data_IF_150043954771
#
_entry.id   IF_150043954771
#
_cell.length_a   1.000
_cell.length_b   1.000
_cell.length_c   1.000
_cell.angle_alpha   90.00
_cell.angle_beta   90.00
_cell.angle_gamma   90.00
#
_symmetry.space_group_name_H-M   'P 1'
#
loop_
_entity.id
_entity.type
_entity.pdbx_description
1 polymer ?
#
# COMPACT_ATOMS: atom_id res chain seq x y z
N UNK A 1 -0.81 -97.09 5.68
CA UNK A 1 -0.45 -96.33 6.40
C UNK A 1 -0.05 -95.11 5.78
N UNK A 2 -0.85 -94.51 5.72
CA UNK A 2 -0.91 -92.42 4.92
C UNK A 2 -0.91 -91.75 5.76
N UNK A 3 0.45 -91.23 5.56
CA UNK A 3 1.21 -89.72 5.87
C UNK A 3 0.47 -88.52 5.82
N UNK A 4 -0.64 -87.93 6.64
CA UNK A 4 -1.18 -86.41 6.19
C UNK A 4 0.11 -85.33 6.38
N UNK A 5 0.32 -84.83 5.80
CA UNK A 5 1.40 -83.69 5.76
C UNK A 5 0.81 -82.59 5.94
N UNK A 6 0.00 -81.56 7.49
CA UNK A 6 -0.82 -80.55 7.28
C UNK A 6 0.22 -79.71 7.22
N UNK A 7 0.48 -78.75 5.94
CA UNK A 7 0.76 -77.65 5.55
C UNK A 7 -0.11 -76.44 6.91
N UNK A 8 0.92 -76.37 7.73
CA UNK A 8 0.28 -74.76 8.14
C UNK A 8 0.59 -73.57 7.52
N UNK A 9 -0.32 -73.20 6.58
CA UNK A 9 -0.13 -71.45 6.39
C UNK A 9 -0.05 -70.44 7.34
N UNK A 10 0.86 -70.00 7.26
CA UNK A 10 0.89 -68.54 8.48
C UNK A 10 0.22 -67.68 7.62
N UNK A 11 -0.97 -67.14 7.96
CA UNK A 11 -1.66 -65.85 7.75
C UNK A 11 -0.95 -65.04 8.28
N UNK A 12 0.07 -63.93 7.49
CA UNK A 12 1.06 -63.04 8.48
C UNK A 12 -0.61 -62.04 8.26
N UNK A 13 -0.90 -61.27 8.77
CA UNK A 13 -1.69 -60.22 8.67
C UNK A 13 -0.87 -59.23 7.89
N UNK A 14 -1.21 -58.65 6.98
CA UNK A 14 -0.40 -57.14 6.24
C UNK A 14 -1.73 -56.44 7.17
N UNK A 15 -1.13 -55.68 8.22
CA UNK A 15 -1.49 -54.48 8.78
C UNK A 15 -1.37 -53.43 7.31
N UNK A 16 -2.14 -53.32 6.85
CA UNK A 16 -2.48 -51.72 5.99
C UNK A 16 -2.42 -50.97 6.83
N UNK A 17 -1.22 -50.09 6.93
CA UNK A 17 -0.79 -48.81 7.28
C UNK A 17 -1.54 -47.73 6.58
N UNK A 18 -3.17 -48.16 6.76
CA UNK A 18 -3.87 -46.73 5.91
C UNK A 18 -3.29 -45.52 6.75
N UNK A 19 -1.76 -45.24 6.27
CA UNK A 19 -1.54 -43.36 6.59
C UNK A 19 -2.67 -42.67 5.96
N UNK A 20 -3.58 -42.33 6.69
CA UNK A 20 -4.57 -41.10 6.66
C UNK A 20 -3.75 -40.50 5.75
N UNK A 21 -4.64 -40.05 4.34
CA UNK A 21 -4.14 -39.14 3.29
C UNK A 21 -4.81 -38.33 4.13
N UNK A 22 -4.15 -37.12 4.41
CA UNK A 22 -5.16 -35.62 4.44
C UNK A 22 -5.64 -35.35 3.46
N UNK A 23 -6.73 -35.14 3.48
CA UNK A 23 -7.65 -34.61 2.72
C UNK A 23 -7.38 -33.49 1.91
N UNK A 24 -6.35 -32.56 2.90
CA UNK A 24 -6.22 -31.08 2.03
C UNK A 24 -4.18 -31.54 2.87
N UNK A 25 -3.52 -30.83 1.39
CA UNK A 25 -2.23 -30.72 1.81
C UNK A 25 -1.99 -29.43 2.44
N UNK A 26 -1.50 -28.99 2.92
CA UNK A 26 -0.61 -27.20 2.71
C UNK A 26 0.34 -27.25 3.48
N UNK A 27 0.83 -26.26 2.18
CA UNK A 27 2.57 -25.50 2.56
C UNK A 27 2.59 -24.27 2.78
N UNK A 28 3.27 -23.92 3.57
CA UNK A 28 3.23 -22.46 4.49
C UNK A 28 2.02 -22.98 5.11
N UNK A 29 1.34 -21.15 4.62
CA UNK A 29 0.40 -21.04 5.33
C UNK A 29 -1.24 -21.09 4.47
N UNK A 30 -0.94 -22.12 3.19
CA UNK A 30 -2.15 -21.89 2.38
C UNK A 30 -2.49 -23.75 2.05
N UNK A 31 -2.88 -24.24 1.76
CA UNK A 31 -3.47 -25.35 0.62
C UNK A 31 -3.11 -25.23 -0.20
N UNK A 32 -2.52 -26.87 -0.93
CA UNK A 32 -2.05 -26.89 -1.98
C UNK A 32 -2.86 -26.44 -3.53
N UNK A 33 -4.22 -26.19 -2.95
CA UNK A 33 -5.07 -26.35 -3.94
C UNK A 33 -5.34 -25.03 -4.21
N UNK A 34 -4.78 -24.05 -3.61
CA UNK A 34 -4.87 -22.59 -3.66
C UNK A 34 -3.85 -22.41 -4.87
N UNK A 35 -3.34 -22.62 -5.26
CA UNK A 35 -2.85 -22.48 -6.66
C UNK A 35 -3.07 -22.28 -7.97
N UNK A 36 -3.94 -23.76 -8.08
CA UNK A 36 -4.86 -23.79 -9.35
C UNK A 36 -6.05 -22.80 -9.09
N UNK A 37 -6.82 -22.39 -7.54
CA UNK A 37 -7.57 -21.58 -7.91
C UNK A 37 -7.30 -19.92 -8.06
N UNK A 38 -5.58 -19.85 -7.74
CA UNK A 38 -4.81 -18.51 -8.45
C UNK A 38 -4.86 -18.90 -9.83
N UNK A 39 -4.29 -19.64 -10.98
CA UNK A 39 -4.07 -19.82 -11.38
C UNK A 39 -5.42 -19.67 -12.77
N UNK A 40 -7.00 -20.26 -12.03
CA UNK A 40 -8.13 -19.65 -12.86
C UNK A 40 -8.56 -18.35 -13.07
N UNK A 41 -8.05 -17.39 -12.06
CA UNK A 41 -8.36 -16.39 -11.63
C UNK A 41 -8.10 -15.18 -13.20
N UNK A 42 -9.71 -14.81 -13.79
CA UNK A 42 -9.65 -13.83 -15.05
C UNK A 42 -9.80 -12.58 -14.21
N UNK A 43 -9.67 -11.68 -15.18
CA UNK A 43 -9.69 -10.47 -14.54
C UNK A 43 -10.32 -9.46 -15.75
N UNK A 44 -11.80 -9.84 -15.89
CA UNK A 44 -12.87 -9.22 -16.75
C UNK A 44 -12.59 -7.31 -17.00
N UNK A 45 -12.17 -7.05 -16.28
CA UNK A 45 -12.28 -5.50 -16.34
C UNK A 45 -10.44 -5.28 -16.18
N UNK A 46 -10.01 -5.89 -16.53
CA UNK A 46 -8.52 -5.20 -16.83
C UNK A 46 -8.19 -4.65 -18.72
N UNK A 47 -7.45 -3.91 -18.55
CA UNK A 47 -7.69 -3.26 -19.97
C UNK A 47 -7.41 -3.81 -21.11
N UNK A 48 -8.06 -4.32 -22.19
CA UNK A 48 -7.19 -5.10 -23.32
C UNK A 48 -7.86 -6.35 -22.89
N UNK A 49 -8.74 -6.38 -21.54
CA UNK A 49 -9.18 -7.94 -21.42
C UNK A 49 -11.02 -7.62 -21.51
N UNK A 50 -11.12 -6.68 -20.66
CA UNK A 50 -12.79 -6.07 -20.97
C UNK A 50 -12.91 -5.82 -22.62
N UNK A 51 -14.36 -6.34 -22.56
CA UNK A 51 -15.22 -5.87 -23.60
C UNK A 51 -15.10 -4.32 -24.03
N UNK A 52 -15.14 -3.50 -23.02
CA UNK A 52 -15.12 -1.89 -23.52
C UNK A 52 -13.77 -1.58 -23.84
N UNK A 53 -14.16 -1.12 -25.38
CA UNK A 53 -12.78 -0.88 -26.01
C UNK A 53 -12.53 0.76 -25.87
N UNK A 54 -13.57 1.38 -25.57
CA UNK A 54 -13.44 2.93 -24.87
C UNK A 54 -12.51 3.38 -23.72
N UNK A 55 -11.10 3.90 -23.46
CA UNK A 55 -10.41 4.05 -22.48
C UNK A 55 -11.30 5.10 -21.32
N UNK A 56 -12.04 5.62 -21.68
CA UNK A 56 -12.56 6.71 -20.73
C UNK A 56 -13.52 6.25 -20.26
N UNK A 57 -14.26 5.46 -21.16
CA UNK A 57 -15.49 4.41 -20.34
C UNK A 57 -15.29 2.84 -20.06
N UNK A 58 -13.56 2.66 -20.04
CA UNK A 58 -13.26 1.38 -19.69
C UNK A 58 -12.67 2.01 -17.96
N UNK A 59 -12.19 2.97 -18.00
CA UNK A 59 -11.79 3.64 -16.64
C UNK A 59 -13.01 3.78 -16.13
N UNK A 60 -13.88 5.22 -16.39
CA UNK A 60 -15.22 4.46 -15.50
C UNK A 60 -15.20 3.80 -14.50
N UNK A 61 -15.83 2.95 -15.98
CA UNK A 61 -16.44 1.39 -15.28
C UNK A 61 -16.01 0.73 -13.94
N UNK A 62 -14.22 0.74 -14.75
CA UNK A 62 -13.20 -0.13 -13.57
C UNK A 62 -13.25 0.93 -12.07
N UNK A 63 -13.22 2.06 -12.10
CA UNK A 63 -12.93 3.06 -11.20
C UNK A 63 -14.45 2.74 -9.86
N UNK A 64 -15.56 2.88 -10.96
CA UNK A 64 -16.50 2.34 -10.17
C UNK A 64 -17.09 1.08 -9.60
N UNK A 65 -16.29 0.30 -10.51
CA UNK A 65 -16.35 -1.12 -9.68
C UNK A 65 -15.26 -1.43 -8.34
N UNK A 66 -14.51 -0.81 -8.71
CA UNK A 66 -13.13 -0.54 -7.08
C UNK A 66 -14.17 -0.12 -6.20
N UNK A 67 -15.41 1.43 -6.20
CA UNK A 67 -15.53 1.83 -5.32
C UNK A 67 -16.35 0.95 -4.74
N UNK A 68 -17.25 0.02 -5.48
CA UNK A 68 -17.90 -0.79 -5.33
C UNK A 68 -17.30 -2.19 -4.26
N UNK A 69 -16.28 -2.45 -4.57
CA UNK A 69 -15.45 -3.43 -3.55
C UNK A 69 -15.36 -2.54 -2.16
N UNK A 70 -14.87 -0.75 -2.78
CA UNK A 70 -14.27 -0.83 -1.29
C UNK A 70 -15.75 -0.63 -0.51
N UNK A 71 -16.77 -0.74 -0.47
CA UNK A 71 -17.87 -0.40 0.04
C UNK A 71 -18.51 0.86 0.73
N UNK A 72 -18.87 0.78 1.77
CA UNK A 72 -19.39 2.47 2.45
C UNK A 72 -18.45 3.20 2.85
N UNK A 73 -17.99 4.36 1.98
CA UNK A 73 -16.86 4.93 2.64
C UNK A 73 -17.38 5.93 4.17
N UNK A 74 -16.40 6.43 5.11
CA UNK A 74 -16.87 6.67 6.17
C UNK A 74 -17.90 8.18 5.99
N UNK A 75 -18.70 8.61 6.93
CA UNK A 75 -19.27 9.74 6.13
C UNK A 75 -17.77 10.89 6.66
N UNK A 76 -18.19 11.97 5.57
CA UNK A 76 -17.10 13.16 5.24
C UNK A 76 -18.15 14.14 6.44
N UNK A 77 -16.97 14.84 6.80
CA UNK A 77 -16.87 15.63 7.94
C UNK A 77 -17.89 17.21 7.62
N UNK A 78 -18.19 17.78 7.95
CA UNK A 78 -19.22 18.94 8.05
C UNK A 78 -17.76 20.62 7.36
N UNK A 79 -17.33 20.59 8.33
CA UNK A 79 -15.68 20.94 8.45
C UNK A 79 -14.60 20.75 8.22
N UNK A 80 -13.11 20.64 8.21
CA UNK A 80 -11.83 20.24 8.50
C UNK A 80 -11.91 20.50 9.47
N UNK A 81 -12.35 21.47 10.11
CA UNK A 81 -12.26 22.61 11.91
C UNK A 81 -10.55 22.04 11.66
N UNK A 82 -9.63 22.20 11.05
CA UNK A 82 -8.01 22.52 10.98
C UNK A 82 -7.71 23.44 12.62
N UNK A 83 -6.67 22.49 13.73
CA UNK A 83 -5.91 23.09 14.41
C UNK A 83 -4.79 22.82 14.33
N UNK A 84 -3.57 24.03 14.35
CA UNK A 84 -2.26 24.07 14.54
C UNK A 84 -2.01 23.48 16.09
N UNK A 85 -1.56 22.58 16.25
CA UNK A 85 -1.09 21.48 17.78
C UNK A 85 -0.13 22.78 18.20
N UNK A 86 1.29 22.74 17.15
CA UNK A 86 2.75 23.12 17.83
C UNK A 86 3.28 22.95 16.39
N UNK A 87 4.20 24.15 16.55
CA UNK A 87 4.90 24.34 15.00
C UNK A 87 6.30 24.44 15.63
N UNK A 88 7.77 23.82 15.17
CA UNK A 88 8.66 24.07 14.90
C UNK A 88 9.64 24.38 13.84
N UNK A 89 10.63 25.76 13.80
CA UNK A 89 11.01 26.01 13.27
C UNK A 89 12.38 25.51 12.70
N UNK A 90 12.63 24.47 11.03
CA UNK A 90 13.61 23.96 10.71
C UNK A 90 14.37 24.80 9.73
N UNK A 91 15.71 24.26 8.82
CA UNK A 91 16.14 24.93 7.95
C UNK A 91 15.73 25.17 6.96
N UNK A 92 14.98 25.84 6.36
CA UNK A 92 14.56 26.31 5.71
C UNK A 92 12.73 26.01 5.21
N UNK A 93 12.42 25.62 6.10
CA UNK A 93 11.03 25.05 6.59
C UNK A 93 10.23 25.13 8.07
N UNK A 94 8.93 25.36 7.67
CA UNK A 94 8.29 24.62 8.90
C UNK A 94 7.76 23.79 9.17
N UNK A 95 7.61 23.20 10.49
CA UNK A 95 7.13 21.49 10.61
C UNK A 95 5.91 22.14 11.74
N UNK A 96 4.47 21.71 10.83
CA UNK A 96 3.47 21.74 11.88
C UNK A 96 2.83 20.78 12.12
N UNK A 97 2.14 20.50 13.63
CA UNK A 97 1.60 19.56 13.96
C UNK A 97 -0.02 19.92 13.75
N UNK A 98 -0.75 18.99 13.05
CA UNK A 98 -2.06 19.30 12.82
C UNK A 98 -3.29 18.47 13.51
N UNK A 99 -3.87 18.72 13.85
CA UNK A 99 -5.40 18.03 14.04
C UNK A 99 -6.98 18.67 13.06
N UNK A 100 -7.64 17.45 12.88
CA UNK A 100 -8.45 17.74 12.19
C UNK A 100 -9.42 17.18 12.15
N UNK A 101 -10.56 17.48 12.05
CA UNK A 101 -11.71 16.78 11.28
C UNK A 101 -11.59 16.09 10.51
N UNK A 102 -11.35 14.44 10.05
CA UNK A 102 -11.51 14.19 8.90
C UNK A 102 -12.14 13.22 8.76
N UNK A 103 -13.52 12.52 9.88
CA UNK A 103 -14.55 12.17 9.30
C UNK A 103 -16.05 12.86 10.36
N UNK A 104 -17.18 12.74 10.09
CA UNK A 104 -18.43 12.87 10.85
C UNK A 104 -18.21 12.14 12.28
N UNK A 105 -16.93 10.89 12.63
CA UNK A 105 -16.72 10.74 13.90
C UNK A 105 -15.63 10.82 14.53
N UNK A 106 -14.87 10.97 13.40
CA UNK A 106 -13.47 11.35 14.08
C UNK A 106 -12.38 12.32 13.73
N UNK A 107 -11.09 12.62 14.57
CA UNK A 107 -10.30 13.56 14.09
C UNK A 107 -9.13 12.59 13.94
N UNK A 108 -8.32 12.85 13.41
CA UNK A 108 -6.64 12.66 12.74
C UNK A 108 -5.39 13.70 12.91
N UNK A 109 -4.54 13.53 13.22
CA UNK A 109 -3.23 14.22 13.55
C UNK A 109 -2.56 13.70 12.25
N UNK A 110 -1.88 14.87 11.64
CA UNK A 110 -0.81 14.44 10.51
C UNK A 110 0.67 15.66 11.17
N UNK A 111 1.49 15.44 10.41
CA UNK A 111 2.61 16.46 10.37
C UNK A 111 2.28 17.40 9.42
N UNK A 112 2.71 18.04 8.96
CA UNK A 112 2.65 19.35 7.78
C UNK A 112 4.13 20.37 7.30
N UNK A 113 5.19 20.38 6.48
CA UNK A 113 6.28 20.81 6.26
C UNK A 113 6.00 21.37 5.39
N UNK A 114 6.17 22.87 5.74
CA UNK A 114 5.70 24.37 4.83
C UNK A 114 7.51 24.88 4.45
N UNK A 115 7.78 24.87 3.30
CA UNK A 115 8.79 25.51 2.74
C UNK A 115 8.54 27.28 2.95
N UNK A 116 10.30 27.73 3.74
CA UNK A 116 10.26 29.03 4.20
C UNK A 116 10.94 29.87 2.84
N UNK A 117 10.57 29.45 1.77
CA UNK A 117 11.69 30.22 0.73
C UNK A 117 11.12 31.62 -0.18
N UNK A 118 10.09 32.22 0.49
CA UNK A 118 9.23 33.43 0.42
C UNK A 118 8.56 33.49 -1.01
N UNK A 119 7.71 31.71 -1.47
CA UNK A 119 6.89 31.54 -2.34
C UNK A 119 5.48 31.58 -1.36
N UNK A 120 4.10 32.25 -2.12
CA UNK A 120 2.94 31.52 -1.38
C UNK A 120 2.19 30.33 -0.96
N UNK A 121 2.39 29.80 -2.64
CA UNK A 121 2.10 28.43 -2.52
C UNK A 121 3.47 27.75 -3.19
N UNK A 122 3.42 26.25 -2.58
CA UNK A 122 4.37 25.26 -3.44
C UNK A 122 3.18 24.28 -3.99
N UNK A 123 4.12 22.99 -4.80
CA UNK A 123 3.23 21.85 -5.05
C UNK A 123 3.48 21.02 -3.51
N UNK A 124 2.71 20.17 -3.51
CA UNK A 124 2.62 19.23 -2.00
C UNK A 124 2.33 18.09 -2.54
N UNK A 125 2.86 16.92 -1.57
CA UNK A 125 3.08 15.74 -1.93
C UNK A 125 2.40 14.94 -0.39
N UNK A 126 1.64 14.31 -0.71
CA UNK A 126 0.84 13.52 0.71
C UNK A 126 1.65 12.42 0.28
N UNK A 127 2.70 12.25 1.53
CA UNK A 127 3.28 10.87 1.68
C UNK A 127 2.71 10.20 2.97
N UNK A 128 2.41 8.83 2.63
CA UNK A 128 2.00 7.58 3.04
C UNK A 128 3.18 6.65 3.92
N UNK A 129 3.09 6.57 4.96
CA UNK A 129 4.14 5.83 5.81
C UNK A 129 3.78 4.13 5.23
N UNK A 130 4.71 3.52 5.15
CA UNK A 130 4.83 2.09 5.78
C UNK A 130 3.87 1.17 6.10
N UNK A 131 3.59 -0.13 6.65
CA UNK A 131 3.45 -1.08 7.10
C UNK A 131 4.32 -1.28 8.61
N UNK A 132 5.39 -2.09 7.85
CA UNK A 132 6.47 -2.43 8.49
C UNK A 132 6.39 -3.06 9.66
N UNK A 133 5.08 -3.97 10.04
CA UNK A 133 4.61 -4.85 10.84
C UNK A 133 4.94 -3.88 12.43
N UNK A 134 5.18 -2.43 12.24
CA UNK A 134 5.08 -1.74 13.57
C UNK A 134 4.16 -0.65 13.30
N UNK A 135 3.63 -0.69 14.17
CA UNK A 135 2.19 -0.17 14.11
C UNK A 135 2.24 1.52 15.04
N UNK A 136 3.13 1.57 16.46
CA UNK A 136 3.44 2.43 17.55
C UNK A 136 3.99 3.21 16.84
N UNK A 137 3.90 3.60 15.62
CA UNK A 137 4.38 4.72 14.73
C UNK A 137 3.98 4.72 13.69
N UNK A 138 3.55 6.17 12.97
CA UNK A 138 2.50 6.14 11.75
C UNK A 138 3.20 7.28 11.02
N UNK A 139 2.83 8.54 11.09
CA UNK A 139 3.16 9.65 10.32
C UNK A 139 4.95 10.24 10.69
N UNK A 140 5.27 9.86 12.17
CA UNK A 140 7.33 10.06 12.54
C UNK A 140 7.78 8.99 11.86
N UNK A 141 7.81 7.71 11.10
CA UNK A 141 7.98 7.10 9.71
C UNK A 141 8.51 8.06 8.75
N UNK A 142 7.68 8.90 8.30
CA UNK A 142 7.92 10.13 7.32
C UNK A 142 8.35 11.51 7.78
N UNK A 143 8.29 12.20 8.54
CA UNK A 143 8.92 13.45 9.28
C UNK A 143 9.27 12.99 10.76
N UNK A 144 10.57 14.01 10.93
CA UNK A 144 11.09 13.81 12.46
C UNK A 144 9.86 14.15 13.30
N UNK A 145 9.96 13.55 14.23
CA UNK A 145 8.89 14.00 14.79
C UNK A 145 9.54 15.24 15.60
N UNK A 146 8.42 15.72 16.58
CA UNK A 146 8.75 17.19 17.57
C UNK A 146 7.77 17.28 18.41
N UNK A 147 7.82 17.59 19.74
CA UNK A 147 6.91 17.75 20.89
C UNK A 147 6.17 16.31 20.95
N UNK A 148 6.84 15.54 21.01
CA UNK A 148 6.37 13.90 21.46
C UNK A 148 7.62 13.29 22.50
N UNK A 149 6.68 12.33 22.87
CA UNK A 149 7.64 11.57 23.89
C UNK A 149 8.79 10.95 23.16
N UNK A 150 10.39 11.01 24.09
CA UNK A 150 11.55 10.22 23.98
C UNK A 150 11.19 9.23 23.04
N UNK A 151 10.26 8.28 24.08
CA UNK A 151 9.98 6.85 23.47
C UNK A 151 9.93 7.29 21.63
N UNK A 152 8.81 7.61 21.25
CA UNK A 152 8.26 7.59 20.28
C UNK A 152 9.46 8.34 19.48
N UNK A 153 10.28 9.29 19.62
CA UNK A 153 11.53 10.08 18.73
C UNK A 153 12.69 9.10 18.72
N UNK A 154 12.64 8.40 19.68
CA UNK A 154 13.80 6.95 19.41
C UNK A 154 13.28 6.28 18.69
N UNK A 155 12.11 5.63 18.66
CA UNK A 155 11.25 4.53 17.64
C UNK A 155 11.12 5.28 16.42
N UNK A 156 11.00 6.34 16.44
CA UNK A 156 11.37 6.79 14.69
C UNK A 156 12.85 6.93 14.12
N UNK A 157 13.56 7.61 14.97
CA UNK A 157 14.97 7.57 14.54
C UNK A 157 15.64 5.90 13.84
N UNK A 158 15.18 4.86 14.78
CA UNK A 158 15.45 3.65 14.99
C UNK A 158 14.98 2.99 13.42
N UNK A 159 13.90 3.61 12.89
CA UNK A 159 12.94 2.99 12.10
C UNK A 159 13.93 3.93 10.55
N UNK A 160 13.56 4.95 10.54
CA UNK A 160 14.64 4.88 9.71
C UNK A 160 15.87 4.80 9.45
N UNK A 161 16.96 4.50 10.01
CA UNK A 161 17.91 3.64 10.46
C UNK A 161 17.90 2.35 9.63
N UNK A 162 16.89 1.66 10.02
CA UNK A 162 16.06 -0.01 9.43
C UNK A 162 15.78 0.22 7.53
N UNK A 163 14.83 1.10 7.31
CA UNK A 163 14.26 1.22 6.11
C UNK A 163 14.61 2.58 5.46
N UNK A 164 15.07 3.54 5.43
CA UNK A 164 15.00 4.39 5.17
C UNK A 164 16.66 4.66 5.01
N UNK A 165 17.46 4.55 5.42
CA UNK A 165 18.59 4.88 5.45
C UNK A 165 18.89 5.72 6.08
N UNK A 166 18.49 6.55 7.19
CA UNK A 166 18.34 7.37 8.08
C UNK A 166 18.31 8.48 7.69
N UNK A 167 17.31 8.50 7.09
CA UNK A 167 17.29 10.20 6.02
C UNK A 167 15.26 10.03 6.22
N UNK A 168 15.06 10.92 7.23
CA UNK A 168 13.62 11.29 6.67
C UNK A 168 13.13 11.70 5.40
N UNK A 169 12.00 11.15 5.09
CA UNK A 169 11.92 11.68 3.27
C UNK A 169 10.83 12.86 3.46
N UNK A 170 10.51 13.24 4.51
CA UNK A 170 9.29 14.38 4.20
C UNK A 170 10.29 15.53 4.27
N UNK A 171 11.32 15.62 5.23
CA UNK A 171 12.10 16.73 5.67
C UNK A 171 13.24 16.64 4.72
N UNK A 172 13.99 15.17 3.95
CA UNK A 172 14.27 15.73 2.24
C UNK A 172 13.42 16.64 1.34
N UNK A 173 11.96 16.28 1.21
CA UNK A 173 11.15 16.78 0.13
C UNK A 173 10.93 18.10 0.66
N UNK A 174 11.00 18.83 1.88
CA UNK A 174 10.30 20.47 2.04
C UNK A 174 11.61 21.18 1.76
N UNK A 175 12.68 20.39 1.99
CA UNK A 175 14.41 21.47 1.68
C UNK A 175 14.05 21.76 0.27
N UNK A 176 13.06 20.50 -0.42
CA UNK A 176 13.33 20.99 -2.02
C UNK A 176 12.11 21.60 -2.73
N UNK A 177 11.16 22.10 -1.48
CA UNK A 177 10.33 23.42 -1.70
C UNK A 177 8.94 22.33 -1.64
N UNK A 178 8.82 21.30 -1.50
CA UNK A 178 7.36 20.90 -1.45
C UNK A 178 7.14 21.08 0.11
N UNK A 179 5.40 21.49 -0.13
CA UNK A 179 4.73 21.35 1.53
C UNK A 179 4.79 19.63 1.04
N UNK A 180 5.03 19.32 2.29
CA UNK A 180 4.60 17.84 2.63
C UNK A 180 3.83 17.47 3.65
N UNK A 181 2.59 16.88 3.52
CA UNK A 181 2.05 16.41 4.20
C UNK A 181 1.91 14.58 4.72
N UNK A 182 1.23 14.34 5.98
CA UNK A 182 2.02 12.68 6.62
C UNK A 182 1.13 12.51 7.71
N UNK A 183 0.10 11.98 7.74
CA UNK A 183 -1.15 11.14 8.60
C UNK A 183 -1.20 10.16 8.34
N UNK A 184 -1.65 9.76 9.99
CA UNK A 184 -1.49 8.04 10.77
C UNK A 184 -2.65 7.29 9.64
N UNK A 185 -2.20 6.50 9.33
CA UNK A 185 -3.06 5.65 8.58
C UNK A 185 -4.45 4.76 9.76
N UNK A 186 -5.16 4.62 10.00
CA UNK A 186 -6.25 3.85 10.42
C UNK A 186 -5.08 2.57 11.15
N UNK A 187 -5.27 2.38 12.95
CA UNK A 187 -4.28 1.47 13.60
C UNK A 187 -2.84 1.80 13.95
N UNK A 188 -2.22 3.12 13.13
CA UNK A 188 -1.27 3.36 13.29
C UNK A 188 -0.62 4.55 14.43
N UNK A 189 -0.16 4.69 14.68
CA UNK A 189 0.79 6.07 15.45
C UNK A 189 -0.50 6.35 16.15
N UNK A 190 -0.80 7.33 16.58
CA UNK A 190 -1.82 8.02 17.69
C UNK A 190 -3.08 7.26 17.21
N UNK A 191 -3.45 6.57 16.48
CA UNK A 191 -4.79 6.77 15.86
C UNK A 191 -4.81 4.17 16.42
N UNK A 192 -3.54 4.38 17.44
CA UNK A 192 -3.49 2.51 17.86
C UNK A 192 -2.82 2.73 18.63
N UNK A 193 -1.62 4.01 19.49
CA UNK A 193 -0.68 3.57 19.98
C UNK A 193 -1.11 3.36 21.40
N UNK A 194 -2.24 4.17 21.66
CA UNK A 194 -2.71 4.05 23.40
C UNK A 194 -3.32 3.29 23.51
N UNK A 195 -3.63 2.37 22.76
CA UNK A 195 -4.68 1.32 23.09
C UNK A 195 -3.72 -0.03 22.70
N UNK A 196 -2.49 0.14 22.64
CA UNK A 196 -1.79 -1.15 22.23
C UNK A 196 -1.56 -1.72 21.25
N UNK A 197 -2.85 -1.22 20.13
CA UNK A 197 -2.54 -2.19 18.75
C UNK A 197 -0.94 -2.51 18.67
N UNK A 198 -1.63 -4.06 18.19
CA UNK A 198 -0.13 -4.76 17.88
C UNK A 198 -0.53 -5.58 16.83
N UNK A 199 0.05 -6.51 16.17
CA UNK A 199 -0.29 -7.25 14.98
C UNK A 199 -1.47 -8.15 15.39
N UNK A 200 -1.54 -9.07 16.46
CA UNK A 200 -3.23 -9.83 17.19
C UNK A 200 -4.30 -8.77 16.67
N UNK A 201 -4.53 -7.52 17.79
CA UNK A 201 -5.37 -6.78 18.11
C UNK A 201 -5.48 -5.89 16.01
N UNK A 202 -4.45 -5.65 15.57
CA UNK A 202 -4.93 -5.69 13.97
C UNK A 202 -5.52 -5.95 13.02
N UNK A 203 -5.24 -7.13 13.00
CA UNK A 203 -6.07 -8.74 12.72
C UNK A 203 -7.33 -8.62 12.94
N UNK A 204 -7.57 -8.95 14.50
CA UNK A 204 -8.77 -9.24 15.17
C UNK A 204 -9.62 -7.91 14.24
N UNK A 205 -9.40 -6.20 14.57
CA UNK A 205 -10.11 -5.46 14.30
C UNK A 205 -10.49 -5.11 12.40
N UNK A 206 -9.40 -6.07 11.94
CA UNK A 206 -9.72 -5.61 10.34
C UNK A 206 -10.59 -6.51 9.95
N UNK A 207 -10.82 -8.17 10.60
CA UNK A 207 -11.61 -9.50 10.42
C UNK A 207 -12.79 -8.60 11.24
N UNK A 208 -12.90 -8.20 12.15
CA UNK A 208 -14.45 -7.24 12.81
C UNK A 208 -14.96 -6.41 11.64
N UNK A 209 -14.40 -5.77 11.10
CA UNK A 209 -14.45 -4.04 10.08
C UNK A 209 -14.97 -5.58 8.77
N UNK A 210 -14.83 -6.30 8.00
CA UNK A 210 -15.59 -7.01 7.39
C UNK A 210 -16.95 -7.79 8.13
N UNK A 211 -16.82 -8.31 9.03
CA UNK A 211 -18.26 -8.35 9.53
C UNK A 211 -19.94 -7.36 9.48
N UNK A 212 -19.27 -6.60 9.46
CA UNK A 212 -20.27 -4.85 9.47
C UNK A 212 -20.11 -4.30 8.26
N UNK A 213 -19.37 -4.84 7.21
CA UNK A 213 -19.46 -4.05 5.74
C UNK A 213 -18.33 -3.60 5.65
N UNK A 214 -16.99 -3.58 6.10
CA UNK A 214 -16.14 -2.11 6.31
C UNK A 214 -14.65 -3.11 5.93
N UNK A 215 -13.97 -2.81 5.41
CA UNK A 215 -12.49 -3.46 4.90
C UNK A 215 -11.46 -1.87 5.16
N UNK A 216 -10.43 -3.10 6.08
CA UNK A 216 -9.10 -1.63 6.86
C UNK A 216 -8.66 -1.20 5.21
N UNK A 217 -8.16 -2.06 4.39
CA UNK A 217 -7.67 -1.28 2.97
C UNK A 217 -8.84 -0.02 3.00
N UNK A 218 -9.73 -0.46 2.11
CA UNK A 218 -10.70 0.61 1.68
C UNK A 218 -10.96 2.03 2.65
N UNK A 219 -10.89 1.37 4.36
CA UNK A 219 -10.86 2.54 5.26
C UNK A 219 -9.58 3.34 5.33
N UNK A 220 -8.57 2.82 4.73
CA UNK A 220 -7.39 3.28 4.32
C UNK A 220 -7.42 4.78 3.48
N UNK A 221 -7.84 3.89 2.53
CA UNK A 221 -8.06 4.53 0.76
C UNK A 221 -8.81 5.42 1.02
N UNK A 222 -10.04 5.77 1.57
CA UNK A 222 -10.93 6.80 2.06
C UNK A 222 -10.37 7.41 2.57
N UNK A 223 -9.66 7.44 3.88
CA UNK A 223 -8.94 8.64 4.81
C UNK A 223 -8.16 9.62 3.59
N UNK A 224 -7.10 8.64 3.30
CA UNK A 224 -6.11 9.23 2.29
C UNK A 224 -6.64 10.21 0.81
N UNK A 225 -7.78 9.58 0.33
CA UNK A 225 -8.81 10.71 -0.52
C UNK A 225 -8.90 11.70 0.31
N UNK A 226 -9.67 11.67 1.51
CA UNK A 226 -10.38 12.71 2.27
C UNK A 226 -9.34 13.89 2.46
N UNK A 227 -7.75 13.38 3.23
CA UNK A 227 -6.72 13.90 3.45
C UNK A 227 -5.68 14.90 2.47
N UNK A 228 -6.36 14.00 0.92
CA UNK A 228 -5.90 14.82 -0.11
C UNK A 228 -6.72 16.13 -0.72
N UNK A 229 -7.93 15.75 0.18
CA UNK A 229 -9.50 16.82 -0.27
C UNK A 229 -8.76 18.01 0.67
N UNK A 230 -8.73 17.31 2.07
CA UNK A 230 -8.15 18.59 2.46
C UNK A 230 -6.64 19.07 2.43
N UNK A 231 -5.95 18.72 2.27
CA UNK A 231 -4.49 19.31 1.66
C UNK A 231 -4.62 20.44 0.40
N UNK A 232 -5.64 20.19 -0.39
CA UNK A 232 -6.02 20.88 -1.57
C UNK A 232 -6.57 21.87 -1.12
N UNK A 233 -7.12 22.33 -0.12
CA UNK A 233 -7.57 23.40 0.70
C UNK A 233 -6.87 24.48 1.61
N UNK A 234 -5.77 23.97 1.98
CA UNK A 234 -4.79 24.54 2.60
C UNK A 234 -4.22 25.62 1.97
N UNK A 235 -3.94 26.58 2.74
CA UNK A 235 -3.90 28.27 2.09
C UNK A 235 -2.12 28.05 1.65
N UNK A 236 -0.88 27.25 1.97
CA UNK A 236 0.61 27.41 1.48
C UNK A 236 0.64 26.27 0.17
N UNK A 237 -0.76 25.58 -0.61
CA UNK A 237 -0.78 24.41 -1.10
C UNK A 237 -1.22 24.90 -2.53
N UNK A 238 -0.53 24.73 -3.32
CA UNK A 238 -1.09 24.95 -4.76
C UNK A 238 -1.58 23.25 -5.25
N UNK A 239 -3.12 23.86 -5.02
CA UNK A 239 -4.29 22.51 -5.38
C UNK A 239 -3.96 21.67 -6.89
N UNK A 240 -3.47 22.41 -7.90
CA UNK A 240 -3.18 21.64 -9.04
C UNK A 240 -1.63 21.03 -9.28
N UNK A 241 -0.62 21.02 -8.38
CA UNK A 241 0.23 20.38 -8.04
C UNK A 241 0.58 19.49 -7.12
N UNK A 242 -0.23 18.41 -6.74
CA UNK A 242 -0.29 17.67 -5.39
C UNK A 242 -0.20 16.49 -6.28
N UNK A 243 0.97 15.79 -5.80
CA UNK A 243 1.19 14.44 -5.62
C UNK A 243 1.30 13.38 -4.42
N UNK A 244 2.14 12.54 -4.70
CA UNK A 244 1.75 11.13 -3.38
C UNK A 244 2.81 10.55 -3.57
N UNK A 245 3.36 10.22 -2.53
CA UNK A 245 4.86 8.88 -2.79
C UNK A 245 4.41 7.99 -1.29
N UNK A 246 5.35 7.01 -1.58
CA UNK A 246 5.37 5.96 -0.45
C UNK A 246 6.27 4.59 -0.76
N UNK A 247 6.74 3.93 0.42
CA UNK A 247 7.27 2.78 0.85
C UNK A 247 6.20 1.41 1.00
N UNK A 248 6.55 0.67 0.45
CA UNK A 248 5.62 -0.43 1.18
C UNK A 248 4.18 -0.55 1.20
N UNK A 249 3.34 -0.64 2.20
CA UNK A 249 2.37 -0.20 2.41
C UNK A 249 2.04 1.19 2.18
N UNK A 250 2.89 2.41 2.03
CA UNK A 250 2.81 3.30 1.56
C UNK A 250 2.53 3.59 0.40
N UNK A 251 3.82 2.64 -0.51
CA UNK A 251 3.28 2.52 -1.82
C UNK A 251 2.17 2.20 -2.52
N UNK A 252 1.33 1.11 -1.95
CA UNK A 252 0.21 0.41 -2.31
C UNK A 252 -0.98 1.67 -1.75
N UNK A 253 -0.80 2.21 -0.92
CA UNK A 253 -1.56 3.61 -0.80
C UNK A 253 -1.94 4.65 -1.98
N UNK A 254 -0.21 4.96 -2.05
CA UNK A 254 -0.04 5.96 -2.85
C UNK A 254 -0.54 5.82 -4.63
N UNK A 255 -0.37 4.26 -5.32
CA UNK A 255 -0.79 3.92 -6.78
C UNK A 255 -2.46 4.37 -6.35
N UNK A 256 -2.73 3.36 -5.01
CA UNK A 256 -4.23 3.28 -5.31
C UNK A 256 -4.96 4.72 -4.59
N UNK A 257 -4.56 5.50 -4.07
CA UNK A 257 -4.58 7.53 -4.51
C UNK A 257 -4.89 7.52 -5.55
N UNK A 258 -3.80 7.51 -6.41
CA UNK A 258 -3.26 7.99 -7.86
C UNK A 258 -4.02 7.11 -8.74
N UNK A 259 -4.81 5.95 -8.96
CA UNK A 259 -5.84 5.52 -9.37
C UNK A 259 -7.21 6.07 -9.19
N UNK A 260 -7.60 6.82 -7.67
CA UNK A 260 -8.71 6.62 -7.71
C UNK A 260 -9.00 8.70 -7.38
N UNK A 261 -8.11 9.54 -7.14
CA UNK A 261 -8.38 11.07 -6.76
C UNK A 261 -7.78 11.37 -7.78
N UNK A 262 -8.29 12.38 -8.35
CA UNK A 262 -8.37 13.30 -9.94
C UNK A 262 -7.93 14.40 -9.16
N UNK A 263 -7.61 14.87 -7.94
CA UNK A 263 -6.76 15.81 -6.91
C UNK A 263 -5.07 15.41 -7.12
N UNK A 264 -4.52 13.88 -7.24
CA UNK A 264 -3.40 13.38 -7.42
C UNK A 264 -2.46 13.57 -8.81
N UNK A 265 -2.17 14.34 -9.02
CA UNK A 265 -1.30 14.81 -10.49
C UNK A 265 -0.24 13.85 -10.90
N UNK A 266 0.66 13.62 -10.05
CA UNK A 266 1.67 12.24 -9.96
C UNK A 266 1.56 11.69 -9.06
N UNK A 267 2.29 10.20 -9.53
CA UNK A 267 2.50 9.45 -8.01
C UNK A 267 3.79 8.93 -8.31
N UNK A 268 4.14 8.43 -7.07
CA UNK A 268 5.14 7.49 -6.51
C UNK A 268 4.99 6.21 -5.89
N UNK A 269 5.76 4.85 -5.69
CA UNK A 269 5.31 4.03 -5.51
C UNK A 269 6.51 3.07 -5.17
N UNK A 270 7.37 3.06 -4.06
CA UNK A 270 8.74 2.49 -3.76
C UNK A 270 8.54 1.10 -3.14
N UNK A 271 8.70 -0.27 -3.60
CA UNK A 271 8.81 -1.17 -2.71
C UNK A 271 7.14 -1.87 -2.66
N UNK A 272 6.12 -1.90 -3.88
CA UNK A 272 5.15 -2.36 -3.75
C UNK A 272 4.49 -2.28 -5.04
N UNK A 273 4.75 -3.51 -5.61
CA UNK A 273 3.95 -3.59 -6.70
C UNK A 273 4.57 -5.34 -7.48
N UNK A 274 3.27 -6.10 -7.86
CA UNK A 274 3.48 -7.51 -7.91
C UNK A 274 2.27 -7.79 -8.57
N UNK A 275 1.69 -9.19 -9.70
CA UNK A 275 1.07 -9.65 -9.63
C UNK A 275 0.71 -10.92 -9.06
N UNK A 276 -0.57 -10.56 -8.31
CA UNK A 276 -1.32 -11.76 -7.34
C UNK A 276 -0.83 -13.31 -7.72
N UNK A 277 -1.11 -13.72 -8.85
CA UNK A 277 -0.84 -15.04 -9.51
C UNK A 277 0.70 -15.52 -9.16
N UNK A 278 1.49 -14.40 -9.54
CA UNK A 278 3.06 -15.09 -8.60
C UNK A 278 3.23 -14.93 -6.90
N UNK A 279 2.29 -13.61 -6.59
CA UNK A 279 2.93 -13.68 -5.06
C UNK A 279 2.12 -14.82 -4.21
N UNK A 280 1.24 -14.89 -4.64
CA UNK A 280 0.47 -15.59 -3.69
C UNK A 280 0.57 -17.16 -3.73
N UNK A 281 1.19 -17.68 -4.53
CA UNK A 281 1.51 -19.32 -5.35
C UNK A 281 2.61 -19.74 -3.78
N UNK A 282 2.29 -21.21 -3.57
CA UNK A 282 3.41 -21.77 -3.05
C UNK A 282 4.45 -21.42 -2.83
N UNK A 283 4.98 -21.15 -4.32
CA UNK A 283 6.90 -20.87 -4.34
C UNK A 283 7.24 -19.96 -3.48
N UNK A 284 6.51 -18.51 -4.05
CA UNK A 284 6.27 -16.73 -3.64
C UNK A 284 5.87 -16.78 -1.84
N UNK A 285 4.71 -17.38 -1.83
CA UNK A 285 4.19 -17.26 -1.26
C UNK A 285 4.81 -17.16 0.33
N UNK A 286 4.46 -16.30 1.33
CA UNK A 286 5.26 -16.26 2.74
C UNK A 286 4.20 -16.56 3.86
N UNK A 287 4.25 -17.18 5.06
CA UNK A 287 3.36 -17.50 6.09
C UNK A 287 3.08 -15.92 6.48
N UNK A 288 3.64 -14.93 6.33
CA UNK A 288 3.20 -13.49 6.61
C UNK A 288 2.44 -12.56 5.42
N UNK A 289 1.77 -13.00 4.54
CA UNK A 289 1.39 -12.35 3.12
C UNK A 289 -0.42 -11.76 3.30
N UNK A 290 -0.82 -12.11 4.40
CA UNK A 290 -1.98 -11.90 4.11
C UNK A 290 -1.94 -10.73 5.34
N UNK A 291 -1.71 -9.41 4.44
CA UNK A 291 -2.04 -8.13 5.28
C UNK A 291 -3.44 -7.81 4.72
N UNK A 292 -4.35 -7.69 5.61
CA UNK A 292 -5.83 -6.60 5.44
C UNK A 292 -5.67 -5.30 5.11
N UNK A 293 -4.54 -5.01 5.47
CA UNK A 293 -3.85 -3.67 4.53
C UNK A 293 -4.02 -3.52 3.49
N UNK A 294 -3.98 -4.74 2.12
CA UNK A 294 -3.60 -5.02 0.74
C UNK A 294 -5.35 -5.54 0.38
N UNK A 295 -5.88 -5.76 0.99
CA UNK A 295 -7.03 -6.84 1.03
C UNK A 295 -8.34 -6.05 0.74
N UNK A 296 -8.84 -6.06 -0.43
CA UNK A 296 -10.29 -5.36 -0.60
C UNK A 296 -11.01 -6.77 -1.04
N UNK A 297 -12.31 -7.23 -0.47
CA UNK A 297 -13.07 -7.87 -0.78
C UNK A 297 -13.28 -8.02 -2.08
N UNK A 298 -13.71 -9.42 -3.39
CA UNK A 298 -13.71 -9.63 -4.14
C UNK A 298 -13.65 -8.68 -5.53
N UNK A 299 -12.61 -7.84 -4.84
CA UNK A 299 -11.83 -6.59 -6.13
C UNK A 299 -11.03 -7.67 -6.96
N UNK A 300 -10.22 -8.79 -6.82
CA UNK A 300 -9.61 -9.82 -7.07
C UNK A 300 -10.27 -10.24 -8.22
N UNK A 301 -11.74 -10.92 -8.00
CA UNK A 301 -12.67 -11.09 -9.38
C UNK A 301 -12.44 -10.45 -10.96
N UNK A 302 -12.22 -9.52 -10.14
CA UNK A 302 -12.32 -8.53 -11.35
C UNK A 302 -10.93 -8.02 -11.96
N UNK A 303 -10.16 -7.57 -11.20
CA UNK A 303 -8.99 -6.80 -11.61
C UNK A 303 -7.90 -7.24 -10.71
N UNK A 304 -6.76 -7.61 -11.21
CA UNK A 304 -5.15 -7.73 -10.20
C UNK A 304 -4.64 -5.80 -9.71
N UNK A 305 -3.73 -5.62 -9.02
CA UNK A 305 -3.02 -5.02 -8.50
C UNK A 305 -2.65 -3.90 -9.52
N UNK A 306 -1.50 -4.29 -10.86
CA UNK A 306 -1.37 -3.65 -12.42
C UNK A 306 -2.48 -3.38 -12.63
N UNK A 307 -3.71 -3.68 -12.72
CA UNK A 307 -4.97 -3.34 -13.72
C UNK A 307 -5.40 -1.84 -12.51
N UNK A 308 -5.63 -2.51 -11.05
CA UNK A 308 -6.20 -0.84 -10.33
C UNK A 308 -5.19 -0.02 -10.66
N UNK A 309 -3.70 0.23 -10.55
CA UNK A 309 -3.54 1.10 -10.79
C UNK A 309 -3.16 1.93 -11.96
N UNK A 310 -3.38 0.82 -13.16
CA UNK A 310 -3.45 1.79 -13.94
C UNK A 310 -4.63 2.34 -14.70
N UNK A 311 -5.60 2.57 -13.60
CA UNK A 311 -6.53 3.98 -13.49
C UNK A 311 -5.93 4.67 -13.40
N UNK A 312 -4.95 5.11 -13.29
CA UNK A 312 -4.19 6.10 -12.71
C UNK A 312 -3.75 7.00 -14.47
N UNK A 313 -3.53 6.09 -15.14
CA UNK A 313 -3.26 6.55 -16.32
C UNK A 313 -4.16 7.96 -17.07
N UNK A 314 -3.66 8.71 -17.64
CA UNK A 314 -2.81 9.05 -18.28
C UNK A 314 -1.52 10.07 -17.50
N UNK A 315 -1.38 9.28 -15.56
CA UNK A 315 -1.11 10.62 -14.56
C UNK A 315 0.66 10.05 -15.13
N UNK A 316 2.06 10.56 -14.56
CA UNK A 316 3.07 10.40 -14.58
C UNK A 316 3.06 9.55 -13.03
N UNK A 317 3.63 8.40 -13.01
CA UNK A 317 3.65 7.35 -12.33
C UNK A 317 4.92 6.97 -12.00
N UNK A 318 6.11 6.96 -11.09
CA UNK A 318 7.31 6.20 -10.58
C UNK A 318 6.79 4.75 -9.94
N UNK A 319 7.35 3.85 -10.87
CA UNK A 319 7.62 2.79 -9.87
C UNK A 319 8.46 1.77 -10.02
N UNK A 320 9.25 1.78 -8.14
CA UNK A 320 10.52 0.99 -8.10
C UNK A 320 10.21 -0.01 -6.79
N UNK A 321 10.89 -1.22 -7.22
CA UNK A 321 10.48 -2.68 -6.87
C UNK A 321 12.49 -2.80 -6.71
N UNK A 322 12.51 -3.25 -5.26
CA UNK A 322 13.72 -4.07 -5.08
C UNK A 322 13.86 -5.73 -5.93
N UNK A 323 15.17 -5.95 -5.94
CA UNK A 323 15.31 -7.48 -6.80
C UNK A 323 16.19 -7.90 -5.53
N UNK A 324 16.08 -7.89 -4.43
CA UNK A 324 16.39 -8.51 -3.11
C UNK A 324 15.05 -8.33 -2.41
N UNK A 325 14.07 -7.75 -2.83
CA UNK A 325 12.73 -7.86 -1.87
C UNK A 325 11.95 -9.30 -2.08
N UNK A 326 11.96 -9.56 -0.72
CA UNK A 326 11.58 -10.77 -0.43
C UNK A 326 9.94 -11.16 -0.69
N UNK A 327 9.08 -9.63 -0.41
CA UNK A 327 7.75 -9.35 0.05
C UNK A 327 7.31 -9.55 -1.55
N UNK A 328 8.10 -8.95 -2.25
CA UNK A 328 7.67 -8.53 -3.74
C UNK A 328 8.61 -9.07 -4.84
N UNK A 329 7.88 -10.57 -5.21
CA UNK A 329 8.88 -11.38 -6.23
C UNK A 329 9.06 -10.89 -7.80
N UNK A 330 10.19 -10.50 -8.13
CA UNK A 330 11.05 -9.96 -9.65
C UNK A 330 10.35 -10.70 -10.18
N UNK A 331 9.90 -11.45 -10.65
CA UNK A 331 8.72 -12.53 -12.34
C UNK A 331 7.09 -11.62 -11.58
N UNK A 332 6.95 -11.44 -10.28
CA UNK A 332 5.62 -10.98 -10.25
C UNK A 332 5.35 -9.44 -10.67
N UNK A 333 6.69 -8.68 -10.24
CA UNK A 333 7.08 -7.10 -10.83
C UNK A 333 7.33 -6.63 -11.90
N UNK A 334 7.68 -7.88 -12.69
CA UNK A 334 8.42 -7.54 -13.79
C UNK A 334 6.59 -7.62 -14.81
N UNK A 335 6.02 -8.89 -14.28
CA UNK A 335 4.36 -8.91 -15.17
C UNK A 335 4.28 -7.95 -15.03
N UNK A 336 3.77 -7.37 -13.63
CA UNK A 336 2.90 -6.07 -13.35
C UNK A 336 3.37 -5.15 -14.22
N UNK A 337 4.56 -4.61 -14.37
CA UNK A 337 5.27 -3.51 -14.97
C UNK A 337 4.98 -3.74 -16.31
N UNK A 338 5.27 -4.63 -16.84
CA UNK A 338 4.64 -5.31 -18.43
C UNK A 338 3.30 -5.18 -19.26
N UNK A 339 2.17 -5.36 -18.03
CA UNK A 339 0.73 -5.56 -17.71
C UNK A 339 0.39 -3.50 -17.73
N UNK A 340 1.49 -2.95 -16.90
CA UNK A 340 0.86 -1.27 -17.02
C UNK A 340 1.18 -0.60 -18.01
N UNK A 341 2.15 -1.11 -18.47
CA UNK A 341 2.80 -0.23 -20.02
C UNK A 341 2.27 -0.35 -20.94
N UNK A 342 1.65 -2.03 -21.16
CA UNK A 342 0.85 -1.85 -22.53
C UNK A 342 -0.80 -0.62 -22.37
N UNK A 343 -0.66 -0.26 -21.26
CA UNK A 343 -1.84 0.47 -20.68
C UNK A 343 -1.43 1.86 -21.05
N UNK A 344 -0.29 2.41 -20.94
CA UNK A 344 0.18 3.93 -20.61
C UNK A 344 0.59 3.84 -22.32
N UNK A 345 0.84 2.53 -22.61
CA UNK A 345 1.49 2.84 -24.40
C UNK A 345 0.55 2.84 -24.77
N UNK A 346 -0.81 2.25 -24.93
CA UNK A 346 -2.25 1.96 -25.87
C UNK A 346 -2.81 3.69 -25.65
N UNK A 347 -2.61 4.48 -24.64
CA UNK A 347 -2.94 5.86 -24.92
C UNK A 347 -1.63 6.81 -25.30
N UNK A 348 -0.66 6.53 -25.97
CA UNK A 348 0.19 7.02 -26.63
C UNK A 348 1.27 8.07 -25.48
N UNK A 349 1.26 7.69 -24.18
CA UNK A 349 1.76 8.31 -23.11
C UNK A 349 2.93 7.50 -22.46
N UNK A 350 3.38 7.01 -22.86
CA UNK A 350 4.51 5.14 -22.48
C UNK A 350 5.36 5.89 -21.40
N UNK A 351 5.75 7.15 -21.91
CA UNK A 351 6.92 8.02 -21.09
C UNK A 351 6.35 8.11 -19.74
N UNK A 352 5.07 8.41 -19.49
CA UNK A 352 4.76 8.85 -18.11
C UNK A 352 4.81 8.03 -17.31
N UNK A 353 4.73 6.58 -17.38
CA UNK A 353 5.09 5.77 -16.81
C UNK A 353 6.13 5.13 -16.24
N UNK A 354 7.24 5.46 -15.85
CA UNK A 354 8.70 4.57 -15.15
C UNK A 354 8.63 3.67 -14.16
N UNK A 355 8.63 2.42 -14.72
CA UNK A 355 9.26 1.32 -13.86
C UNK A 355 10.52 0.92 -13.47
N UNK A 356 11.42 0.71 -12.44
CA UNK A 356 12.74 0.39 -12.22
C UNK A 356 12.83 -0.89 -11.16
N UNK A 357 13.81 -1.41 -11.70
CA UNK A 357 13.70 -2.82 -11.00
C UNK A 357 15.18 -2.32 -10.23
N UNK A 358 15.69 -1.95 -8.89
CA UNK A 358 16.83 -1.96 -8.15
C UNK A 358 17.56 -3.01 -7.51
N UNK A 359 18.84 -2.97 -7.34
CA UNK A 359 19.55 -4.23 -6.67
C UNK A 359 19.46 -4.14 -5.30
N UNK A 360 18.59 -3.70 -4.44
CA UNK A 360 18.03 -3.21 -3.15
C UNK A 360 17.47 -4.10 -2.25
N UNK A 361 17.13 -4.15 -1.17
CA UNK A 361 16.04 -5.07 -0.66
C UNK A 361 14.73 -4.23 -0.13
N UNK A 362 14.33 -4.48 0.38
CA UNK A 362 12.52 -3.86 1.02
C UNK A 362 12.91 -2.97 1.62
N UNK A 363 12.77 -1.45 0.86
CA UNK A 363 13.14 -0.51 2.11
C UNK A 363 12.94 0.72 0.73
N UNK A 364 13.40 2.11 1.47
CA UNK A 364 13.33 3.16 0.68
C UNK A 364 14.71 4.26 0.93
N UNK A 365 16.07 3.75 0.37
CA UNK A 365 17.18 4.30 0.74
C UNK A 365 17.49 5.90 0.32
N UNK A 366 17.99 6.49 0.67
CA UNK A 366 18.14 7.86 0.11
C UNK A 366 18.29 8.16 -1.62
N UNK A 367 18.33 7.37 -1.83
CA UNK A 367 19.01 7.30 -3.43
C UNK A 367 17.10 7.13 -3.97
N UNK A 368 16.93 6.23 -3.48
CA UNK A 368 15.21 5.81 -3.84
C UNK A 368 14.59 7.01 -3.46
N UNK A 369 14.83 7.87 -2.52
CA UNK A 369 13.91 9.01 -2.05
C UNK A 369 14.41 10.28 -3.12
N UNK A 370 15.62 10.00 -3.35
CA UNK A 370 16.59 11.41 -4.45
C UNK A 370 15.75 11.11 -5.72
N UNK A 371 15.27 9.56 -6.24
CA UNK A 371 15.24 9.44 -7.67
C UNK A 371 13.27 9.83 -7.80
N UNK A 372 12.74 9.90 -6.70
CA UNK A 372 11.25 10.63 -6.59
C UNK A 372 11.14 11.77 -6.34
N UNK A 373 12.24 12.91 -5.90
CA UNK A 373 11.94 13.87 -5.82
C UNK A 373 12.09 14.53 -7.30
N UNK A 374 13.24 13.88 -7.97
CA UNK A 374 13.87 14.23 -9.69
C UNK A 374 12.53 13.81 -10.22
N UNK A 375 11.75 12.80 -9.85
CA UNK A 375 10.54 12.04 -10.55
C UNK A 375 9.35 13.57 -10.90
N UNK A 376 9.30 13.94 -9.55
CA UNK A 376 8.30 15.15 -9.30
C UNK A 376 8.61 16.19 -9.67
N UNK A 377 10.03 17.11 -9.36
CA UNK A 377 10.50 17.98 -10.11
C UNK A 377 10.44 17.77 -11.46
N UNK A 378 10.38 16.78 -12.39
CA UNK A 378 10.20 17.07 -13.80
C UNK A 378 8.28 16.86 -14.14
N UNK A 379 7.54 16.47 -13.34
CA UNK A 379 6.56 16.35 -13.58
C UNK A 379 5.58 16.71 -13.13
N UNK A 380 5.45 17.32 -11.87
CA UNK A 380 4.56 18.21 -10.58
C UNK A 380 5.08 19.79 -10.93
#
# INVERSE_FOLDING_TARGET
MKKIVILLLAIVPLAAFSQKRALYEFKKNMPVYCDSLIADMKYPLAWGQSDIHDFSQWKETARRKVFECMMTPPPAPQAWNVVVLGEEQRDGYVARKLEFQLSKYYKVRAYMLVPQDGRKKHPAINLLHDHGAHLFIGKEKMIIPFQEDSVIIKDAFDWQLKVYGGQFWGDYMARRGYVVFSADAPLWGERGREEGVDRSKYDMIAGNMQMYGRCLSAFMTYDDIATTELLATLPEVDADRIGCAGCSMGAYRAWMLSALSDRIKVGAAVCWMVTSDVQLTLKYGRSENGGFANCIPALRQYMDYPHIASLACPKPMLFINGMKDKLFPVPGAEKAFAEMHRVWDSQGVGERLVTELWDMPHGCPPEAQQRVVEFFDKNL
#
